data_IF_278016212632
#
_entry.id   IF_278016212632
#
_cell.length_a   1.000
_cell.length_b   1.000
_cell.length_c   1.000
_cell.angle_alpha   90.00
_cell.angle_beta   90.00
_cell.angle_gamma   90.00
#
_symmetry.space_group_name_H-M   'P 1'
#
loop_
_entity.id
_entity.type
_entity.pdbx_description
1 polymer ?
#
# COMPACT_ATOMS: atom_id res chain seq x y z
N UNK A 1 -31.76 2.02 -0.37
CA UNK A 1 -30.24 2.10 -1.34
C UNK A 1 -29.42 2.27 -0.19
N UNK A 2 -28.68 1.44 0.46
CA UNK A 2 -27.54 1.09 1.17
C UNK A 2 -26.52 1.83 0.62
N UNK A 3 -26.07 3.11 1.14
CA UNK A 3 -25.15 4.44 0.64
C UNK A 3 -23.84 3.77 0.94
N UNK A 4 -22.43 3.96 -0.22
CA UNK A 4 -21.61 3.44 -0.29
C UNK A 4 -20.46 3.21 0.97
N UNK A 5 -20.89 2.40 1.50
CA UNK A 5 -19.74 2.18 2.69
C UNK A 5 -18.17 1.72 2.55
N UNK A 6 -17.73 2.97 2.26
CA UNK A 6 -16.36 3.25 2.22
C UNK A 6 -15.71 2.18 3.53
N UNK A 7 -15.16 0.91 2.78
CA UNK A 7 -15.06 -0.32 3.88
C UNK A 7 -14.31 0.19 5.54
N UNK A 8 -14.49 0.32 6.57
CA UNK A 8 -13.50 0.36 7.51
C UNK A 8 -12.31 0.34 7.59
N UNK A 9 -11.36 1.38 7.68
CA UNK A 9 -10.18 1.05 7.75
C UNK A 9 -9.70 -0.24 8.49
N UNK A 10 -8.69 -0.76 7.80
CA UNK A 10 -7.87 -2.32 8.96
C UNK A 10 -6.35 -2.41 7.96
N UNK A 11 -5.22 -1.71 9.14
CA UNK A 11 -4.27 -1.48 9.20
C UNK A 11 -3.55 -3.07 8.97
N UNK A 12 -2.68 -3.59 7.74
CA UNK A 12 -1.52 -4.65 8.27
C UNK A 12 -0.56 -4.30 7.21
N UNK A 13 0.84 -4.79 7.82
CA UNK A 13 2.06 -5.12 7.07
C UNK A 13 2.65 -6.15 7.19
N UNK A 14 2.92 -6.52 5.67
CA UNK A 14 3.01 -7.62 5.81
C UNK A 14 4.68 -7.85 4.89
N UNK A 15 5.76 -8.43 5.35
CA UNK A 15 6.79 -8.23 4.89
C UNK A 15 7.63 -9.42 4.28
N UNK A 16 8.09 -9.30 3.35
CA UNK A 16 8.87 -10.07 2.55
C UNK A 16 10.87 -10.00 2.84
N UNK A 17 11.24 -11.19 3.44
CA UNK A 17 12.74 -11.07 3.25
C UNK A 17 13.23 -12.24 2.48
N UNK A 18 14.77 -12.00 2.32
CA UNK A 18 15.40 -12.88 1.63
C UNK A 18 15.86 -13.78 2.37
N UNK A 19 15.64 -15.01 2.05
CA UNK A 19 16.05 -16.01 3.37
C UNK A 19 17.68 -16.67 3.45
N UNK A 20 18.35 -15.84 2.59
CA UNK A 20 19.78 -15.85 3.24
C UNK A 20 21.07 -14.79 4.16
N UNK A 21 20.49 -13.62 3.75
CA UNK A 21 20.54 -12.11 3.98
C UNK A 21 19.73 -11.30 5.28
N UNK A 22 18.53 -12.19 5.27
CA UNK A 22 17.52 -11.60 6.05
C UNK A 22 16.83 -10.24 5.64
N UNK A 23 17.95 -9.78 4.39
CA UNK A 23 17.00 -8.24 4.22
C UNK A 23 15.92 -8.23 3.32
N UNK A 24 15.61 -7.17 3.72
CA UNK A 24 13.59 -6.85 3.10
C UNK A 24 13.52 -6.62 2.21
N UNK A 25 12.89 -7.63 0.97
CA UNK A 25 12.57 -7.32 -0.13
C UNK A 25 11.24 -6.87 -0.67
N UNK A 26 10.76 -7.41 0.06
CA UNK A 26 9.31 -6.53 -0.15
C UNK A 26 8.07 -6.19 0.94
N UNK A 27 7.24 -4.95 0.78
CA UNK A 27 6.40 -5.05 2.13
C UNK A 27 4.93 -4.98 1.15
N UNK A 28 3.58 -5.69 1.39
CA UNK A 28 2.50 -5.27 1.75
C UNK A 28 1.45 -4.37 2.59
N UNK A 29 1.42 -3.32 2.44
CA UNK A 29 0.54 -2.49 3.15
C UNK A 29 -0.75 -2.24 3.10
N UNK A 30 -1.73 -3.28 3.61
CA UNK A 30 -3.28 -3.26 3.43
C UNK A 30 -3.68 -2.25 4.33
N UNK A 31 -4.87 -1.62 3.84
CA UNK A 31 -5.70 -0.42 4.52
C UNK A 31 -6.35 -0.42 4.39
N UNK A 32 -7.37 -1.49 4.05
CA UNK A 32 -8.58 -2.27 3.64
C UNK A 32 -8.72 -3.61 3.62
N UNK A 33 -9.85 -4.47 3.94
CA UNK A 33 -9.99 -5.69 3.54
C UNK A 33 -11.38 -5.97 2.08
N UNK A 34 -11.14 -6.75 0.93
CA UNK A 34 -11.67 -6.68 -0.16
C UNK A 34 -11.03 -7.60 -1.00
N UNK A 35 -11.52 -7.61 -2.02
CA UNK A 35 -11.57 -8.82 -3.15
C UNK A 35 -10.27 -7.74 -4.37
N UNK A 36 -9.42 -7.84 -4.70
CA UNK A 36 -8.72 -7.21 -5.56
C UNK A 36 -9.32 -6.97 -6.80
N UNK A 37 -9.67 -6.01 -7.71
CA UNK A 37 -10.67 -6.08 -9.10
C UNK A 37 -9.71 -5.60 -10.38
N UNK A 38 -8.69 -4.71 -9.72
CA UNK A 38 -7.53 -4.19 -10.30
C UNK A 38 -6.18 -3.63 -9.79
N UNK A 39 -5.44 -4.09 -9.95
CA UNK A 39 -3.85 -3.66 -9.55
C UNK A 39 -3.15 -2.58 -10.52
N UNK A 40 -2.76 -1.48 -9.95
CA UNK A 40 -2.19 -0.62 -10.96
C UNK A 40 -0.82 -0.63 -10.69
N UNK A 41 0.43 -0.54 -11.42
CA UNK A 41 1.52 -0.53 -11.46
C UNK A 41 1.92 0.95 -11.64
N UNK A 42 2.65 1.62 -10.47
CA UNK A 42 2.33 2.95 -9.77
C UNK A 42 3.87 3.44 -10.36
N UNK A 43 4.66 2.93 -10.03
CA UNK A 43 6.53 2.90 -10.42
C UNK A 43 6.78 1.48 -10.95
N UNK A 44 7.53 1.70 -12.19
CA UNK A 44 7.67 0.36 -12.98
C UNK A 44 8.40 -0.79 -11.95
N UNK A 45 7.79 -1.61 -11.86
CA UNK A 45 8.89 -2.75 -11.39
C UNK A 45 8.57 -2.87 -9.89
N UNK A 46 8.39 -2.00 -9.05
CA UNK A 46 8.77 -1.48 -8.06
C UNK A 46 7.36 -0.90 -6.78
N UNK A 47 6.59 -0.13 -7.22
CA UNK A 47 5.17 -0.08 -6.59
C UNK A 47 3.72 -0.33 -6.91
N UNK A 48 3.23 -1.18 -6.52
CA UNK A 48 1.93 -1.54 -7.17
C UNK A 48 0.83 -1.10 -6.20
N UNK A 49 -0.54 -0.59 -7.02
CA UNK A 49 -1.35 -0.55 -5.87
C UNK A 49 -2.76 -1.17 -6.35
N UNK A 50 -3.38 -1.81 -5.40
CA UNK A 50 -4.59 -3.17 -5.40
C UNK A 50 -5.97 -1.82 -5.09
N UNK A 51 -6.98 -2.17 -6.02
CA UNK A 51 -7.95 -1.49 -5.98
C UNK A 51 -9.26 -2.75 -5.93
N UNK A 52 -10.70 -2.12 -4.81
CA UNK A 52 -11.65 -3.09 -5.23
C UNK A 52 -12.57 -2.39 -6.58
N UNK A 53 -13.53 -3.23 -6.91
CA UNK A 53 -14.16 -3.02 -7.71
C UNK A 53 -15.03 -1.76 -8.03
N UNK A 54 -14.62 -0.83 -6.98
CA UNK A 54 -15.15 0.58 -7.05
C UNK A 54 -14.34 1.42 -6.68
N UNK A 55 -12.98 1.01 -6.91
CA UNK A 55 -11.56 1.76 -6.98
C UNK A 55 -11.27 2.51 -5.91
N UNK A 56 -12.02 1.61 -4.57
CA UNK A 56 -10.89 1.91 -3.24
C UNK A 56 -9.96 1.40 -2.80
N UNK A 57 -8.69 1.78 -2.84
CA UNK A 57 -7.19 1.74 -2.06
C UNK A 57 -7.61 0.58 -1.10
N UNK A 58 -7.05 -0.74 -1.39
CA UNK A 58 -7.19 -1.64 -0.79
C UNK A 58 -5.85 -2.03 0.00
N UNK A 59 -4.48 -2.19 -1.04
CA UNK A 59 -3.38 -1.65 0.01
C UNK A 59 -2.22 -1.58 -1.51
N UNK A 60 -0.91 -1.15 -1.04
CA UNK A 60 -0.10 -0.94 -1.63
C UNK A 60 1.07 -2.17 -1.67
N UNK A 61 1.71 -2.83 -3.07
CA UNK A 61 2.94 -3.46 -2.52
C UNK A 61 3.93 -2.82 -3.49
N UNK A 62 5.52 -2.91 -2.64
CA UNK A 62 6.70 -2.39 -2.69
C UNK A 62 7.45 -3.43 -2.84
N UNK A 63 7.79 -3.78 -4.25
CA UNK A 63 8.97 -4.96 -4.55
C UNK A 63 10.45 -4.31 -4.55
N UNK A 64 10.69 -3.24 -4.31
CA UNK A 64 11.55 -2.39 -4.27
C UNK A 64 11.76 -0.95 -3.68
N UNK A 65 12.78 -0.67 -3.70
CA UNK A 65 12.91 0.85 -2.90
C UNK A 65 12.33 2.13 -3.92
N UNK A 66 11.16 3.02 -3.22
CA UNK A 66 10.90 4.23 -4.27
C UNK A 66 10.33 5.23 -3.31
N UNK A 67 10.27 6.74 -3.67
CA UNK A 67 10.52 7.91 -2.95
C UNK A 67 9.22 7.83 -2.36
N UNK A 68 9.22 8.81 -1.12
CA UNK A 68 8.07 8.50 -0.30
C UNK A 68 6.72 9.52 -1.30
N UNK A 69 7.23 10.51 -2.11
CA UNK A 69 6.21 11.10 -3.20
C UNK A 69 5.60 9.98 -3.81
N UNK A 70 5.98 8.59 -3.65
CA UNK A 70 5.07 8.36 -5.25
C UNK A 70 3.91 7.63 -4.14
N UNK A 71 3.87 7.01 -2.54
CA UNK A 71 3.16 6.51 -1.99
C UNK A 71 2.02 7.67 -1.69
N UNK A 72 2.38 9.18 -1.16
CA UNK A 72 1.52 10.22 -1.41
C UNK A 72 0.87 11.03 -2.41
N UNK A 73 1.40 10.45 -3.47
CA UNK A 73 0.12 10.43 -5.21
C UNK A 73 -0.60 9.30 -4.82
N UNK A 74 -0.64 8.26 -4.79
CA UNK A 74 -1.38 7.23 -4.97
C UNK A 74 -2.63 7.34 -3.75
N UNK A 75 -2.39 8.14 -2.53
CA UNK A 75 -2.69 8.05 -1.25
C UNK A 75 -3.37 9.37 -1.52
N UNK A 76 -3.57 10.49 -2.49
CA UNK A 76 -3.28 11.73 -1.73
C UNK A 76 -4.85 12.02 -1.76
N UNK A 77 -6.26 11.11 -2.26
CA UNK A 77 -7.36 11.25 -1.77
C UNK A 77 -8.49 10.30 -0.71
N UNK A 78 -7.31 9.59 0.19
CA UNK A 78 -7.33 8.63 0.82
C UNK A 78 -7.79 9.56 2.53
N UNK A 79 -8.35 8.68 3.34
CA UNK A 79 -8.60 9.65 4.52
C UNK A 79 -7.52 9.64 5.50
N UNK A 80 -7.06 10.79 6.18
CA UNK A 80 -5.61 11.06 6.76
C UNK A 80 -5.63 9.56 7.93
N UNK A 81 -6.04 8.77 8.09
CA UNK A 81 -5.78 7.41 8.72
C UNK A 81 -4.95 6.57 7.81
N UNK A 82 -4.75 6.84 6.62
CA UNK A 82 -4.74 5.98 5.55
C UNK A 82 -3.38 6.20 5.25
N UNK A 83 -3.37 7.47 5.11
CA UNK A 83 -2.30 8.49 4.98
C UNK A 83 -1.03 8.18 5.93
N UNK A 84 -1.66 8.49 7.33
CA UNK A 84 -0.42 8.42 8.47
C UNK A 84 0.01 7.06 8.38
N UNK A 85 -1.01 5.96 8.64
CA UNK A 85 -0.59 4.43 8.15
C UNK A 85 0.18 4.00 7.33
N UNK A 86 0.02 4.55 6.20
CA UNK A 86 1.20 4.01 5.08
C UNK A 86 2.93 4.69 5.17
N UNK A 87 2.55 6.50 5.80
CA UNK A 87 3.68 6.70 5.84
C UNK A 87 4.48 6.53 6.99
N UNK A 88 3.66 5.98 8.25
CA UNK A 88 4.65 5.53 9.17
C UNK A 88 4.78 4.01 9.57
N UNK A 89 3.99 3.32 8.47
CA UNK A 89 4.14 1.75 7.87
C UNK A 89 5.32 1.26 7.44
N UNK A 90 5.63 2.15 6.04
CA UNK A 90 6.11 1.42 5.11
C UNK A 90 7.99 1.38 6.05
N UNK A 91 8.79 0.43 5.68
CA UNK A 91 9.93 -0.01 5.87
C UNK A 91 10.81 1.35 5.36
N UNK A 92 11.71 1.74 6.35
CA UNK A 92 12.68 2.55 5.82
C UNK A 92 13.35 1.90 4.99
N UNK A 93 14.17 0.99 4.59
CA UNK A 93 14.66 0.61 3.96
C UNK A 93 14.13 0.46 2.35
N UNK A 94 12.44 0.49 2.31
CA UNK A 94 12.14 0.78 0.93
C UNK A 94 11.60 2.30 0.47
N UNK A 95 11.28 2.53 2.12
CA UNK A 95 10.88 4.11 1.25
C UNK A 95 11.72 4.90 2.41
N UNK A 96 12.71 5.67 1.98
CA UNK A 96 14.14 6.46 2.82
C UNK A 96 12.83 7.63 3.01
N UNK A 97 13.25 8.28 4.06
CA UNK A 97 12.80 9.43 4.82
C UNK A 97 13.19 10.55 3.91
#
# INVERSE_FOLDING_TARGET
MEDGSVTKPMFRVETSVDDNTGDLVAVYLRVREGEVAETKEVEGGVVYADYDSHGSLLGIELLGSCDIAVLEGVTANEPEAVKRFLRGGAPRGLVPA
#
